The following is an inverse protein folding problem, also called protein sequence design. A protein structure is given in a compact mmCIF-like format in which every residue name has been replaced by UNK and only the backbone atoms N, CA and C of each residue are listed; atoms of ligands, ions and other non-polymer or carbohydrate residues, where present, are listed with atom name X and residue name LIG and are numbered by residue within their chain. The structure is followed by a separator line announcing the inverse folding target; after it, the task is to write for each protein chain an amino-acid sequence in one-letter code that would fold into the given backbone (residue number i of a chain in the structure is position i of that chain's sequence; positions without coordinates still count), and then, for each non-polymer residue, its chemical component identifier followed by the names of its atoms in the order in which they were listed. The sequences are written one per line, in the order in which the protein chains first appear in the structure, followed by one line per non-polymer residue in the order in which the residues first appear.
data_IF_526452356657
#
_entry.id   IF_526452356657
#
_cell.length_a   1.000
_cell.length_b   1.000
_cell.length_c   1.000
_cell.angle_alpha   90.00
_cell.angle_beta   90.00
_cell.angle_gamma   90.00
#
_symmetry.space_group_name_H-M   'P 1'
#
loop_
_entity.id
_entity.type
_entity.pdbx_description
1 polymer ?
#
# COMPACT_ATOMS: atom_id res chain seq x y z
N UNK A 1 14.43 -8.23 -14.82
CA UNK A 1 14.69 -9.35 -13.05
C UNK A 1 13.83 -8.51 -12.70
N UNK A 2 12.70 -10.13 -12.23
CA UNK A 2 11.42 -9.50 -11.70
C UNK A 2 11.84 -9.37 -10.23
N UNK A 3 11.15 -8.01 -10.17
CA UNK A 3 11.51 -7.61 -8.79
C UNK A 3 10.06 -8.36 -7.78
N UNK A 4 10.28 -9.35 -7.09
CA UNK A 4 9.45 -10.11 -6.12
C UNK A 4 8.83 -9.31 -4.95
N UNK A 5 8.87 -8.45 -4.91
CA UNK A 5 7.71 -7.91 -3.83
C UNK A 5 6.22 -7.86 -4.09
N UNK A 6 5.69 -7.92 -2.68
CA UNK A 6 4.18 -8.32 -2.61
C UNK A 6 3.46 -7.17 -1.90
N UNK A 7 2.30 -7.04 -2.81
CA UNK A 7 1.64 -6.16 -1.83
C UNK A 7 -0.31 -6.92 -1.43
N UNK A 8 -0.51 -6.59 -0.25
CA UNK A 8 -1.90 -6.76 -0.16
C UNK A 8 -2.55 -5.80 0.42
N UNK A 9 -3.82 -5.45 0.38
CA UNK A 9 -4.65 -4.53 1.00
C UNK A 9 -6.33 -4.76 1.01
N UNK A 10 -6.96 -4.15 1.78
CA UNK A 10 -8.17 -3.95 1.83
C UNK A 10 -8.96 -3.27 2.97
N UNK A 11 -10.53 -3.16 2.87
CA UNK A 11 -11.04 -2.21 3.27
C UNK A 11 -12.41 -2.94 3.45
N UNK A 12 -12.79 -3.48 4.77
CA UNK A 12 -14.37 -4.00 5.22
C UNK A 12 -14.58 -3.83 6.48
N UNK A 13 -15.88 -4.64 7.09
CA UNK A 13 -16.47 -4.63 8.13
C UNK A 13 -15.76 -5.40 9.38
N UNK A 14 -15.20 -6.03 9.03
CA UNK A 14 -14.67 -7.04 9.85
C UNK A 14 -13.27 -6.63 10.02
N UNK A 15 -12.04 -7.59 10.96
CA UNK A 15 -11.23 -6.92 10.96
C UNK A 15 -10.42 -7.94 9.83
N UNK A 16 -9.13 -7.18 10.00
CA UNK A 16 -8.84 -7.08 7.90
C UNK A 16 -7.01 -8.08 8.70
N UNK A 17 -6.51 -7.71 9.65
CA UNK A 17 -5.54 -8.41 10.24
C UNK A 17 -5.12 -9.79 9.36
N UNK A 18 -5.51 -10.81 10.29
CA UNK A 18 -5.68 -12.11 9.68
C UNK A 18 -5.75 -12.43 8.18
N UNK A 19 -6.43 -11.45 7.64
CA UNK A 19 -6.21 -11.22 5.75
C UNK A 19 -5.11 -10.88 5.29
N UNK A 20 -5.06 -9.77 5.64
CA UNK A 20 -3.48 -9.63 5.67
C UNK A 20 -2.54 -10.71 5.23
N UNK A 21 -1.99 -11.05 6.49
CA UNK A 21 -1.20 -11.67 6.95
C UNK A 21 -1.30 -12.92 6.38
N UNK A 22 -2.51 -14.21 5.96
CA UNK A 22 -2.97 -14.87 5.54
C UNK A 22 -2.49 -14.88 3.56
N UNK A 23 -2.68 -12.92 3.26
CA UNK A 23 -2.18 -12.87 1.87
C UNK A 23 -0.92 -12.64 1.57
N UNK A 24 -0.02 -12.28 2.75
CA UNK A 24 1.16 -12.48 3.05
C UNK A 24 1.94 -13.80 2.91
N UNK A 25 1.26 -14.80 3.31
CA UNK A 25 1.91 -15.99 3.33
C UNK A 25 1.45 -16.56 1.91
N UNK A 26 0.98 -16.61 1.24
CA UNK A 26 0.33 -16.88 -0.12
C UNK A 26 1.05 -15.95 -1.10
N UNK A 27 1.89 -14.71 -0.56
CA UNK A 27 3.03 -14.31 -1.46
C UNK A 27 4.24 -14.87 -1.48
N UNK A 28 4.49 -15.81 -0.37
CA UNK A 28 6.17 -16.40 0.15
C UNK A 28 6.55 -16.88 -0.78
N UNK A 29 6.09 -17.66 -1.99
CA UNK A 29 6.72 -18.07 -2.91
C UNK A 29 7.62 -17.39 -3.87
N UNK A 30 7.43 -15.91 -3.58
CA UNK A 30 7.70 -15.15 -4.23
C UNK A 30 9.75 -14.68 -3.92
N UNK A 31 9.46 -15.09 -2.71
CA UNK A 31 10.62 -14.47 -2.16
C UNK A 31 10.86 -13.52 -1.41
N UNK A 32 11.50 -13.31 -0.10
CA UNK A 32 11.29 -11.37 -0.03
C UNK A 32 12.37 -12.11 1.25
N UNK A 33 13.14 -10.53 1.98
CA UNK A 33 13.69 -9.89 3.05
C UNK A 33 13.18 -9.52 4.32
N UNK A 34 11.77 -9.31 4.43
CA UNK A 34 11.51 -8.50 5.26
C UNK A 34 9.33 -8.53 4.73
N UNK A 35 8.72 -7.91 5.78
CA UNK A 35 7.19 -7.95 5.80
C UNK A 35 7.01 -6.91 6.36
N UNK A 36 5.73 -6.36 6.28
CA UNK A 36 4.95 -5.80 7.26
C UNK A 36 3.33 -5.08 7.06
N UNK A 37 2.77 -4.40 8.16
CA UNK A 37 1.31 -4.22 8.00
C UNK A 37 0.93 -3.02 8.38
N UNK A 38 0.20 -2.12 8.09
CA UNK A 38 -0.59 -1.21 8.79
C UNK A 38 -1.66 -1.14 8.48
N UNK A 39 -2.70 -1.13 9.80
CA UNK A 39 -3.87 -1.07 10.05
C UNK A 39 -4.17 0.38 10.47
N UNK A 40 -5.75 0.52 10.12
CA UNK A 40 -6.69 2.02 10.96
C UNK A 40 -7.48 1.16 11.83
N UNK A 41 -7.15 1.43 13.17
CA UNK A 41 -7.95 0.53 14.58
C UNK A 41 -9.23 1.62 14.39
N UNK A 42 -10.40 0.67 14.95
CA UNK A 42 -11.79 1.60 15.28
C UNK A 42 -11.68 3.07 15.80
N UNK A 43 -10.53 3.33 16.59
CA UNK A 43 -10.67 4.82 16.74
C UNK A 43 -9.93 5.48 15.90
N UNK A 44 -9.39 5.29 14.57
CA UNK A 44 -8.78 5.90 13.96
C UNK A 44 -7.58 5.99 14.19
N UNK A 45 -6.69 5.08 15.05
CA UNK A 45 -5.44 5.26 14.97
C UNK A 45 -4.74 4.17 13.96
N UNK A 46 -3.23 4.70 13.08
CA UNK A 46 -2.61 4.05 12.25
C UNK A 46 -1.65 3.32 13.33
N UNK A 47 -1.79 2.12 13.27
CA UNK A 47 -0.92 1.12 13.57
C UNK A 47 0.19 0.23 12.53
N UNK A 48 1.03 -0.03 13.06
CA UNK A 48 2.33 -0.71 11.94
C UNK A 48 3.07 -1.32 12.46
N UNK A 49 2.86 -2.97 12.06
CA UNK A 49 3.98 -3.87 12.79
C UNK A 49 4.70 -4.38 11.71
N UNK A 50 6.27 -4.29 11.55
CA UNK A 50 7.38 -4.53 10.61
C UNK A 50 8.68 -5.73 10.83
N UNK A 51 8.47 -6.27 10.25
CA UNK A 51 10.15 -7.75 10.60
C UNK A 51 10.70 -7.64 9.60
N UNK A 52 12.25 -8.17 9.85
CA UNK A 52 12.86 -8.16 9.32
C UNK A 52 13.17 -9.81 9.53
N UNK A 53 12.80 -10.98 8.02
CA UNK A 53 12.70 -12.31 8.32
C UNK A 53 11.60 -12.47 8.04
N UNK A 54 10.75 -13.51 8.22
CA UNK A 54 9.63 -14.11 7.65
C UNK A 54 8.20 -13.46 8.53
N UNK A 55 7.09 -14.06 7.49
CA UNK A 55 5.62 -13.27 7.89
C UNK A 55 5.02 -14.16 9.16
N UNK A 56 5.48 -15.26 9.90
CA UNK A 56 5.49 -15.89 10.87
C UNK A 56 5.93 -15.21 11.58
N UNK A 57 7.19 -14.78 11.49
CA UNK A 57 7.67 -13.78 12.82
C UNK A 57 6.93 -12.68 12.86
N UNK A 58 6.21 -11.59 11.87
CA UNK A 58 5.33 -10.72 11.73
C UNK A 58 3.76 -10.86 12.52
N UNK A 59 3.54 -12.55 12.13
CA UNK A 59 2.08 -12.96 12.55
C UNK A 59 2.49 -12.93 14.23
N UNK A 60 3.33 -13.14 14.98
CA UNK A 60 3.70 -13.71 16.33
C UNK A 60 3.76 -12.50 17.10
N UNK A 61 4.72 -11.24 15.96
CA UNK A 61 4.54 -9.67 16.62
C UNK A 61 3.14 -9.27 16.70
N UNK A 62 2.12 -9.15 15.97
CA UNK A 62 0.88 -9.32 15.53
C UNK A 62 -0.35 -9.51 16.51
N UNK A 63 0.33 -10.97 17.05
CA UNK A 63 -0.74 -11.52 18.28
C UNK A 63 -0.30 -11.05 19.55
N UNK A 64 1.17 -10.70 19.75
CA UNK A 64 1.38 -10.08 21.22
C UNK A 64 0.89 -8.66 21.06
N UNK A 65 0.78 -7.34 19.98
CA UNK A 65 0.73 -6.02 19.50
C UNK A 65 -0.92 -6.10 19.89
N UNK A 66 -1.97 -7.00 19.13
CA UNK A 66 -3.36 -7.32 18.79
C UNK A 66 -3.41 -5.94 17.95
N UNK A 67 -3.67 -5.88 16.68
CA UNK A 67 -3.68 -4.57 15.65
C UNK A 67 -4.58 -5.16 14.81
N UNK A 68 -6.04 -5.12 16.00
CA UNK A 68 -7.07 -5.15 14.69
C UNK A 68 -7.45 -3.89 13.98
N UNK A 69 -7.86 -4.08 12.75
CA UNK A 69 -8.42 -2.91 11.82
C UNK A 69 -9.24 -3.36 10.85
N UNK A 70 -10.14 -2.16 10.26
CA UNK A 70 -11.19 -2.38 9.70
C UNK A 70 -10.78 -2.11 7.73
N UNK A 71 -9.14 -1.02 7.75
CA UNK A 71 -8.81 -1.03 6.69
C UNK A 71 -7.28 -1.00 6.93
N UNK A 72 -6.52 -1.90 6.15
CA UNK A 72 -5.10 -1.94 6.27
C UNK A 72 -4.38 -2.42 4.80
N UNK A 73 -3.19 -2.54 4.87
CA UNK A 73 -2.15 -3.11 3.71
C UNK A 73 -0.90 -3.48 4.38
N UNK A 74 -0.35 -4.52 3.28
CA UNK A 74 0.93 -5.02 3.72
C UNK A 74 1.91 -5.43 2.66
N UNK A 75 2.95 -5.72 2.88
CA UNK A 75 3.90 -6.41 1.76
C UNK A 75 4.80 -7.16 2.12
N UNK A 76 5.43 -7.61 1.58
CA UNK A 76 6.78 -8.58 1.66
C UNK A 76 7.61 -7.75 0.48
N UNK A 77 8.70 -7.44 1.08
CA UNK A 77 9.60 -6.71 0.21
C UNK A 77 11.27 -8.00 -0.19
N UNK A 78 11.54 -7.63 -1.22
CA UNK A 78 12.58 -7.90 -1.63
C UNK A 78 13.51 -6.64 -1.88
N UNK A 79 14.79 -6.53 -1.22
CA UNK A 79 15.61 -5.27 -1.08
C UNK A 79 16.00 -4.90 -2.56
N UNK A 80 15.76 -3.73 -2.84
CA UNK A 80 16.68 -3.05 -4.17
C UNK A 80 17.35 -1.69 -3.96
N UNK A 81 16.54 -0.81 -2.84
CA UNK A 81 17.22 0.37 -1.85
C UNK A 81 17.38 0.21 -0.67
N UNK A 82 18.38 -0.16 0.10
CA UNK A 82 19.03 -0.06 0.65
C UNK A 82 18.85 -1.67 1.92
N UNK A 83 19.28 -1.89 2.97
CA UNK A 83 19.89 -3.59 2.96
C UNK A 83 18.40 -3.91 3.63
N UNK A 84 18.64 -5.26 3.74
CA UNK A 84 17.18 -5.99 4.46
C UNK A 84 17.37 -5.42 6.14
N UNK A 85 16.33 -5.04 6.52
CA UNK A 85 16.18 -4.36 7.45
C UNK A 85 15.16 -3.96 7.91
N UNK A 86 14.73 -4.06 9.85
CA UNK A 86 13.14 -3.67 9.66
C UNK A 86 13.16 -2.00 9.53
N UNK A 87 14.04 -1.11 9.77
CA UNK A 87 13.47 0.21 9.40
C UNK A 87 13.05 0.56 7.61
N UNK A 88 13.90 -0.90 6.44
CA UNK A 88 13.42 -0.26 5.25
C UNK A 88 12.28 -1.30 4.69
N UNK A 89 11.59 -2.11 5.94
CA UNK A 89 10.20 -2.60 5.61
C UNK A 89 9.38 -2.16 5.04
N UNK A 90 7.99 -2.12 4.17
CA UNK A 90 6.91 -1.55 4.37
C UNK A 90 6.08 -2.23 5.06
N UNK A 91 5.07 -1.90 5.45
CA UNK A 91 4.70 -0.13 4.92
C UNK A 91 5.39 0.68 5.62
N UNK A 92 5.57 2.02 4.63
CA UNK A 92 5.87 3.51 5.15
C UNK A 92 4.79 4.41 5.57
N UNK A 93 5.70 4.98 6.68
CA UNK A 93 4.58 6.00 7.57
C UNK A 93 5.16 7.32 7.60
N UNK A 94 3.95 8.32 7.42
CA UNK A 94 4.39 9.76 7.93
C UNK A 94 3.95 9.83 8.81
N UNK A 95 4.37 10.42 9.98
CA UNK A 95 3.81 11.24 11.03
C UNK A 95 2.74 10.63 11.52
N UNK A 96 2.53 9.43 11.91
CA UNK A 96 1.17 8.61 12.09
C UNK A 96 0.05 8.97 11.83
N UNK A 97 -0.25 9.22 10.30
CA UNK A 97 -1.31 9.98 9.67
C UNK A 97 -1.46 8.92 8.37
N UNK A 98 -0.38 8.78 7.80
CA UNK A 98 -0.69 8.21 6.11
C UNK A 98 0.16 7.06 6.10
N UNK A 99 -0.15 6.04 5.69
CA UNK A 99 0.89 4.63 5.52
C UNK A 99 0.87 4.37 3.82
N UNK A 100 1.88 3.65 3.30
CA UNK A 100 1.75 3.66 1.91
C UNK A 100 2.99 1.76 2.02
N UNK A 101 2.20 1.31 0.93
CA UNK A 101 3.32 0.37 0.23
C UNK A 101 3.98 0.19 -1.10
N UNK A 102 4.88 -0.26 -1.66
CA UNK A 102 4.96 0.39 -3.01
C UNK A 102 5.86 -1.16 -3.39
N UNK A 103 5.39 -1.74 -5.05
CA UNK A 103 6.38 -1.97 -5.29
C UNK A 103 6.42 -1.51 -6.92
N UNK A 104 8.22 -1.55 -7.14
CA UNK A 104 8.57 -1.16 -8.18
C UNK A 104 9.84 -0.41 -7.80
N UNK A 105 10.47 0.64 -8.67
CA UNK A 105 11.65 1.58 -8.60
C UNK A 105 10.73 2.97 -8.55
N UNK A 106 11.46 4.11 -7.50
CA UNK A 106 11.05 5.53 -7.92
C UNK A 106 12.41 5.78 -8.36
N UNK A 107 12.11 6.22 -9.51
CA UNK A 107 14.00 6.90 -10.46
C UNK A 107 14.61 8.01 -9.54
N UNK A 108 13.50 9.17 -9.58
CA UNK A 108 13.22 10.19 -9.00
C UNK A 108 13.42 10.48 -7.64
N UNK A 109 13.91 9.63 -6.39
CA UNK A 109 13.82 9.34 -5.45
C UNK A 109 14.82 10.43 -4.75
N UNK A 110 16.25 10.76 -5.26
CA UNK A 110 17.17 11.29 -4.38
C UNK A 110 17.06 12.98 -4.26
N UNK A 111 16.25 13.26 -5.75
CA UNK A 111 15.66 14.93 -5.99
C UNK A 111 14.55 14.80 -5.02
N UNK A 112 13.56 14.46 -4.67
CA UNK A 112 12.60 14.32 -3.92
C UNK A 112 12.84 14.31 -2.54
N UNK A 113 14.16 13.63 -2.32
CA UNK A 113 14.30 13.01 -0.52
C UNK A 113 14.83 14.28 -0.41
N UNK A 114 15.92 15.02 -1.21
CA UNK A 114 16.90 16.04 -0.73
C UNK A 114 15.87 17.94 -0.71
N UNK A 115 14.59 17.57 -1.66
CA UNK A 115 13.61 18.62 -1.28
C UNK A 115 12.85 18.33 0.00
N UNK A 116 12.51 17.31 0.15
CA UNK A 116 11.72 17.01 1.35
C UNK A 116 12.79 17.21 2.72
N UNK A 117 14.01 16.94 3.06
CA UNK A 117 14.64 16.77 3.90
C UNK A 117 15.22 18.28 4.47
N UNK A 118 15.11 18.99 3.28
CA UNK A 118 15.48 20.40 3.26
C UNK A 118 13.77 21.41 3.51
N UNK A 119 12.53 20.76 2.83
CA UNK A 119 11.56 21.19 3.81
C UNK A 119 10.89 20.57 5.65
N UNK A 120 12.30 20.21 5.79
CA UNK A 120 11.85 19.52 7.56
C UNK A 120 12.00 17.71 7.62
N UNK A 121 11.31 16.93 6.40
CA UNK A 121 11.15 15.91 6.86
C UNK A 121 12.48 14.80 7.19
N UNK A 122 12.05 14.04 8.18
CA UNK A 122 13.19 12.85 8.44
C UNK A 122 12.96 11.74 8.38
N UNK A 123 14.34 11.28 7.43
CA UNK A 123 14.16 9.91 6.71
C UNK A 123 14.39 8.77 8.03
N UNK A 124 13.37 8.16 8.06
CA UNK A 124 14.04 6.56 9.30
C UNK A 124 14.02 5.72 8.06
N UNK A 125 13.99 5.40 6.73
CA UNK A 125 14.87 4.56 5.65
C UNK A 125 15.27 4.42 4.78
N UNK A 126 16.40 3.94 4.08
CA UNK A 126 17.41 4.11 3.07
C UNK A 126 16.38 3.99 1.91
N UNK A 127 14.85 3.64 1.52
CA UNK A 127 14.42 3.08 0.56
C UNK A 127 13.84 4.21 -0.66
N UNK A 128 13.73 4.09 -1.65
CA UNK A 128 13.20 5.10 -2.60
C UNK A 128 11.77 5.22 -2.11
N UNK A 129 11.16 4.52 -1.53
CA UNK A 129 9.61 4.71 -0.91
C UNK A 129 9.56 5.65 -0.34
N UNK A 130 9.90 6.34 0.45
CA UNK A 130 9.69 6.66 2.05
C UNK A 130 9.31 8.30 1.16
N UNK A 131 10.18 8.54 0.42
CA UNK A 131 9.45 10.11 -0.46
C UNK A 131 8.04 10.43 -0.88
N UNK A 132 7.39 9.17 -1.14
CA UNK A 132 5.62 8.76 -2.03
C UNK A 132 4.87 9.42 -0.41
N UNK A 133 5.41 8.53 0.19
CA UNK A 133 4.77 8.73 1.76
C UNK A 133 4.47 10.00 2.16
N UNK A 134 6.12 10.58 2.34
CA UNK A 134 6.07 11.88 2.75
C UNK A 134 5.38 13.03 1.73
N UNK A 135 5.14 13.06 0.48
CA UNK A 135 4.62 13.76 -0.31
C UNK A 135 3.15 13.81 -0.64
N UNK A 136 2.94 12.67 -0.12
CA UNK A 136 1.41 12.12 0.15
C UNK A 136 0.67 12.78 1.28
N UNK A 137 1.55 12.99 2.41
CA UNK A 137 1.24 13.72 3.82
C UNK A 137 1.26 15.19 3.66
N UNK A 138 2.02 15.42 3.18
CA UNK A 138 2.41 17.30 2.83
C UNK A 138 1.12 17.65 1.95
N UNK A 139 0.48 17.32 0.89
CA UNK A 139 -1.10 17.43 -0.09
C UNK A 139 -2.06 17.22 0.85
N UNK A 140 -1.60 16.20 2.19
CA UNK A 140 -2.86 15.88 2.83
C UNK A 140 -3.44 17.20 3.54
N UNK A 141 -1.74 17.93 4.12
CA UNK A 141 -1.78 18.81 5.03
C UNK A 141 -2.06 19.88 4.73
N UNK A 142 -1.98 20.27 3.23
CA UNK A 142 -2.36 21.11 2.29
C UNK A 142 -3.74 20.96 2.27
N UNK A 143 -5.02 20.47 2.48
CA UNK A 143 -6.26 20.35 2.56
C UNK A 143 -6.39 19.22 1.56
N UNK A 144 -5.86 18.57 0.38
CA UNK A 144 -6.36 17.67 -0.44
C UNK A 144 -6.80 16.84 0.56
N UNK A 145 -8.15 15.95 -0.16
CA UNK A 145 -8.29 14.62 -0.15
C UNK A 145 -6.98 13.33 -0.33
N UNK A 146 -7.55 12.52 0.06
CA UNK A 146 -6.65 11.01 -0.28
C UNK A 146 -6.11 10.91 -1.60
N UNK A 147 -7.46 10.76 -2.13
CA UNK A 147 -7.37 10.57 -3.78
C UNK A 147 -6.80 11.32 -4.27
N UNK A 148 -7.26 12.86 -4.29
CA UNK A 148 -6.25 13.68 -4.92
C UNK A 148 -4.66 14.00 -4.69
N UNK A 149 -4.69 13.64 -3.71
CA UNK A 149 -2.96 14.06 -2.67
C UNK A 149 -2.73 12.75 -3.31
N UNK A 150 -2.84 11.52 -3.66
CA UNK A 150 -1.91 10.34 -4.39
C UNK A 150 -1.65 10.70 -5.86
N UNK A 151 -3.17 11.15 -6.13
CA UNK A 151 -2.63 11.70 -7.67
C UNK A 151 -1.73 12.38 -7.92
N UNK A 152 -2.15 13.21 -7.53
CA UNK A 152 -0.91 14.97 -7.67
C UNK A 152 0.99 14.27 -7.27
N UNK A 153 0.67 13.15 -6.32
CA UNK A 153 2.34 12.78 -5.72
C UNK A 153 2.57 11.73 -7.60
N UNK A 154 1.14 11.05 -7.93
CA UNK A 154 2.04 10.37 -8.65
C UNK A 154 2.32 10.77 -9.53
N UNK A 155 2.03 12.19 -9.95
CA UNK A 155 2.85 12.69 -11.67
C UNK A 155 3.86 13.16 -11.22
N UNK A 156 4.46 13.40 -9.89
CA UNK A 156 5.44 13.90 -9.96
C UNK A 156 6.40 12.95 -9.83
N UNK A 157 6.32 11.34 -9.75
CA UNK A 157 6.90 10.37 -9.86
C UNK A 157 7.50 9.91 -11.26
N UNK A 158 8.78 9.24 -11.33
CA UNK A 158 9.37 8.77 -12.20
C UNK A 158 9.93 7.53 -12.10
N UNK A 159 9.49 6.40 -12.74
CA UNK A 159 9.34 4.73 -12.66
C UNK A 159 8.55 3.86 -12.55
N UNK A 160 8.56 3.04 -12.44
CA UNK A 160 7.15 2.15 -12.45
C UNK A 160 7.14 1.72 -11.00
N UNK A 161 5.68 1.60 -11.02
CA UNK A 161 5.10 1.65 -9.54
C UNK A 161 3.51 0.81 -9.01
N UNK A 162 3.83 0.36 -8.06
CA UNK A 162 1.84 -0.32 -7.96
C UNK A 162 2.18 0.74 -6.08
N UNK A 163 1.36 1.22 -5.95
CA UNK A 163 0.91 1.70 -4.99
C UNK A 163 -0.62 1.46 -3.92
N UNK A 164 -0.30 1.19 -2.69
CA UNK A 164 -1.57 1.18 -1.81
C UNK A 164 -1.54 2.12 -0.25
N UNK A 165 -1.90 2.92 -0.63
CA UNK A 165 -2.38 4.29 0.51
C UNK A 165 -3.85 4.13 1.08
N UNK A 166 -3.08 4.40 2.85
CA UNK A 166 -4.54 4.74 3.62
C UNK A 166 -3.96 5.85 4.32
N UNK A 167 -4.88 6.43 5.00
CA UNK A 167 -5.17 7.55 5.77
C UNK A 167 -5.55 7.53 6.88
N UNK A 168 -5.02 7.42 7.84
CA UNK A 168 -5.99 7.36 9.08
C UNK A 168 -6.98 8.28 10.13
N UNK A 169 -6.47 9.45 8.81
CA UNK A 169 -7.70 10.44 9.35
C UNK A 169 -9.40 10.19 8.48
N UNK A 170 -9.06 9.50 7.15
CA UNK A 170 -10.08 9.17 6.24
C UNK A 170 -9.78 7.16 6.54
N UNK A 171 -10.71 7.07 7.24
CA UNK A 171 -10.48 5.57 7.34
C UNK A 171 -11.46 4.62 6.21
N UNK A 172 -12.39 5.44 5.83
CA UNK A 172 -13.62 5.12 4.48
C UNK A 172 -13.31 4.80 3.35
N UNK A 173 -11.39 5.09 2.99
CA UNK A 173 -10.84 4.51 1.66
C UNK A 173 -9.48 4.47 1.72
N UNK A 174 -9.35 3.59 0.72
CA UNK A 174 -8.00 3.12 0.11
C UNK A 174 -7.71 3.35 -1.43
N UNK A 175 -6.76 3.84 -1.51
CA UNK A 175 -6.54 4.50 -2.56
C UNK A 175 -5.68 3.77 -3.28
N UNK A 176 -5.26 3.26 -4.30
CA UNK A 176 -4.65 2.09 -5.20
C UNK A 176 -3.36 2.92 -6.71
N UNK A 177 -2.83 2.51 -6.92
CA UNK A 177 -2.16 3.58 -8.24
C UNK A 177 -1.47 2.55 -8.77
N UNK A 178 -1.66 2.33 -10.13
CA UNK A 178 -0.57 0.87 -10.97
C UNK A 178 0.05 1.92 -12.08
N UNK A 179 1.50 1.66 -12.37
CA UNK A 179 2.29 2.44 -12.96
C UNK A 179 3.44 1.38 -13.23
N UNK A 180 3.54 0.50 -14.59
CA UNK A 180 4.51 -0.50 -14.39
C UNK A 180 4.11 -1.57 -13.77
N UNK A 181 4.36 -1.74 -12.37
CA UNK A 181 4.01 -2.77 -11.73
C UNK A 181 2.71 -3.01 -11.94
N UNK A 182 2.56 -4.66 -11.59
CA UNK A 182 1.02 -5.27 -11.80
C UNK A 182 0.14 -5.05 -10.51
N UNK A 183 -1.10 -4.14 -10.44
CA UNK A 183 -1.81 -4.47 -9.23
C UNK A 183 -3.41 -4.91 -10.19
N UNK A 184 -3.72 -5.88 -8.54
CA UNK A 184 -5.98 -6.13 -9.08
C UNK A 184 -6.24 -5.87 -7.97
N UNK A 185 -7.59 -5.46 -8.20
CA UNK A 185 -8.76 -5.11 -7.31
C UNK A 185 -9.50 -6.39 -6.95
N UNK A 186 -9.77 -6.74 -5.82
CA UNK A 186 -10.36 -8.22 -5.14
C UNK A 186 -12.02 -7.18 -4.43
N UNK A 187 -13.25 -8.00 -5.88
CA UNK A 187 -14.35 -7.21 -5.17
C UNK A 187 -15.08 -8.10 -4.24
N UNK A 188 -15.45 -7.82 -3.25
CA UNK A 188 -16.54 -8.38 -1.75
C UNK A 188 -17.89 -7.63 -1.75
N UNK A 189 -18.24 -8.41 -0.67
CA UNK A 189 -19.70 -7.97 -0.39
C UNK A 189 -19.67 -7.06 1.01
N UNK A 190 -19.57 -5.82 0.51
CA UNK A 190 -19.29 -5.21 1.54
C UNK A 190 -17.94 -4.79 2.38
N UNK A 191 -17.23 -5.47 0.98
CA UNK A 191 -15.42 -5.25 1.72
C UNK A 191 -14.48 -5.28 0.18
N UNK A 192 -13.80 -4.59 -0.39
CA UNK A 192 -12.89 -5.02 -0.86
C UNK A 192 -11.44 -4.64 -1.15
N UNK A 193 -10.56 -5.44 -1.68
CA UNK A 193 -9.30 -5.57 -1.63
C UNK A 193 -8.34 -5.24 -2.75
N UNK A 194 -7.19 -4.91 -2.67
CA UNK A 194 -6.07 -5.08 -3.74
C UNK A 194 -5.08 -5.81 -2.92
N UNK A 195 -4.31 -6.68 -4.52
CA UNK A 195 -3.28 -7.20 -4.14
C UNK A 195 -2.26 -7.47 -5.42
N UNK A 196 -0.87 -7.21 -5.56
CA UNK A 196 -0.20 -7.83 -6.69
C UNK A 196 -0.16 -8.70 -7.55
N UNK A 197 -1.09 -9.59 -6.66
CA UNK A 197 -1.06 -10.93 -7.73
C UNK A 197 -2.49 -11.65 -6.92
N UNK A 198 -3.42 -12.34 -7.75
CA UNK A 198 -4.53 -12.75 -7.25
C UNK A 198 -4.59 -13.83 -6.24
N UNK A 199 -3.82 -14.71 -6.02
CA UNK A 199 -3.10 -15.65 -5.62
C UNK A 199 -3.63 -14.66 -3.66
N UNK A 200 -2.79 -14.03 -3.22
CA UNK A 200 -2.93 -12.99 -2.35
C UNK A 200 -4.62 -13.30 -1.56
N UNK A 201 -5.52 -13.35 -2.69
CA UNK A 201 -7.16 -12.71 -2.47
C UNK A 201 -8.02 -13.79 -2.40
N UNK A 202 -7.65 -15.22 -2.83
CA UNK A 202 -8.62 -16.36 -3.40
C UNK A 202 -8.79 -16.69 -2.33
N UNK A 203 -8.58 -16.45 -0.99
CA UNK A 203 -9.53 -16.95 0.30
C UNK A 203 -10.66 -16.24 0.39
N UNK A 204 -10.52 -14.97 -0.49
CA UNK A 204 -11.83 -14.13 0.15
C UNK A 204 -12.31 -13.26 -1.10
N UNK A 205 -11.98 -13.76 -2.22
CA UNK A 205 -13.01 -13.65 -3.33
C UNK A 205 -12.16 -14.09 -4.71
N UNK A 206 -12.77 -14.16 -4.96
CA UNK A 206 -12.84 -14.74 -6.90
C UNK A 206 -12.89 -13.72 -8.18
N UNK A 207 -13.72 -12.52 -7.48
CA UNK A 207 -14.09 -11.28 -8.70
C UNK A 207 -12.92 -10.41 -8.84
N UNK A 208 -12.21 -9.95 -9.89
CA UNK A 208 -11.21 -9.38 -10.01
C UNK A 208 -11.23 -8.20 -10.91
N UNK A 209 -10.61 -6.98 -10.74
CA UNK A 209 -10.54 -6.00 -11.98
C UNK A 209 -8.97 -5.71 -11.74
N UNK A 210 -8.66 -6.22 -12.94
CA UNK A 210 -7.03 -5.90 -13.60
C UNK A 210 -6.82 -4.60 -13.45
N UNK A 211 -5.97 -3.79 -13.01
CA UNK A 211 -5.64 -2.38 -13.31
C UNK A 211 -5.28 -2.22 -14.76
N UNK A 212 -5.26 -0.98 -15.27
CA UNK A 212 -4.74 -0.78 -16.29
C UNK A 212 -3.44 0.43 -16.22
N UNK A 213 -2.44 0.39 -17.32
CA UNK A 213 -0.88 1.86 -16.52
C UNK A 213 -1.60 2.89 -16.41
N UNK A 214 -1.08 3.38 -15.43
CA UNK A 214 -1.68 4.82 -15.09
C UNK A 214 -3.07 4.57 -14.38
N UNK A 215 -3.72 3.50 -14.00
CA UNK A 215 -5.33 3.50 -13.55
C UNK A 215 -4.92 4.37 -11.72
N UNK A 216 -5.94 5.13 -11.35
CA UNK A 216 -5.92 5.17 -9.99
C UNK A 216 -7.41 4.72 -9.64
N UNK A 217 -7.46 3.70 -8.57
CA UNK A 217 -8.68 3.61 -7.92
C UNK A 217 -8.60 4.15 -6.72
N UNK A 218 -10.09 4.74 -6.30
CA UNK A 218 -10.74 4.86 -5.19
C UNK A 218 -11.39 4.25 -4.64
N UNK A 219 -11.05 3.20 -3.47
CA UNK A 219 -11.52 1.88 -2.79
C UNK A 219 -12.30 2.30 -1.74
N UNK A 220 -13.97 2.42 -1.40
CA UNK A 220 -14.33 1.93 0.07
C UNK A 220 -15.02 0.47 -0.13
N UNK A 221 -15.84 0.31 1.30
CA UNK A 221 -16.39 -0.92 0.79
C UNK A 221 -17.29 -1.09 0.15
N UNK A 222 -17.95 -0.50 -0.06
CA UNK A 222 -19.32 -0.55 -0.79
C UNK A 222 -18.78 0.10 -2.63
N UNK A 223 -17.79 0.43 -2.82
CA UNK A 223 -17.77 1.01 -4.06
C UNK A 223 -15.83 0.92 -4.31
N UNK A 224 -15.77 0.80 -5.96
CA UNK A 224 -14.44 0.80 -6.56
C UNK A 224 -14.55 2.01 -7.87
N UNK A 225 -14.40 3.59 -7.54
CA UNK A 225 -14.01 4.12 -8.69
C UNK A 225 -12.89 4.66 -9.11
N UNK A 226 -12.68 4.06 -10.51
CA UNK A 226 -11.47 4.43 -11.42
C UNK A 226 -11.43 5.43 -12.11
N UNK A 227 -10.20 5.98 -12.37
CA UNK A 227 -9.65 6.93 -12.86
C UNK A 227 -8.52 6.40 -13.81
N UNK A 228 -8.37 6.91 -15.35
CA UNK A 228 -7.44 6.68 -16.36
C UNK A 228 -6.44 7.23 -15.81
N UNK A 229 -5.01 7.37 -16.72
CA UNK A 229 -3.90 8.16 -16.94
C UNK A 229 -4.45 9.82 -17.35
N UNK A 230 -5.71 9.75 -18.21
CA UNK A 230 -5.86 11.21 -17.91
C UNK A 230 -6.92 11.97 -17.46
N UNK A 231 -7.07 10.99 -16.29
CA UNK A 231 -8.01 11.81 -15.21
C UNK A 231 -9.71 11.16 -15.15
N UNK A 232 -9.99 10.55 -16.47
CA UNK A 232 -10.97 10.52 -16.83
C UNK A 232 -11.62 8.74 -15.86
N UNK A 233 -12.86 9.31 -15.11
CA UNK A 233 -13.59 8.13 -14.96
C UNK A 233 -13.71 6.97 -15.54
N UNK A 234 -13.94 5.93 -15.55
CA UNK A 234 -13.37 4.52 -16.42
C UNK A 234 -13.92 3.76 -15.61
N UNK A 235 -14.87 2.73 -16.10
CA UNK A 235 -14.85 1.38 -15.80
C UNK A 235 -13.89 0.35 -16.47
N UNK A 236 -13.44 -1.18 -15.48
CA UNK A 236 -12.98 -1.81 -16.59
C UNK A 236 -13.60 -3.59 -15.81
N UNK A 237 -13.35 -4.42 -16.66
CA UNK A 237 -14.28 -5.49 -16.43
C UNK A 237 -14.20 -6.06 -15.33
N UNK A 238 -14.77 -6.91 -14.76
CA UNK A 238 -14.61 -7.69 -13.65
C UNK A 238 -14.85 -9.60 -14.00
N UNK A 239 -13.45 -9.81 -13.44
CA UNK A 239 -13.24 -11.60 -14.04
C UNK A 239 -13.34 -12.24 -12.60
N UNK A 240 -14.01 -13.39 -13.00
CA UNK A 240 -14.46 -14.10 -12.34
C UNK A 240 -13.14 -15.38 -12.47
#
# INVERSE_FOLDING_TARGET
SLIMCGIIGGIAQRNLTPILIEGLKRLEYRGYDSAGVAVVTGNGKLSRERTEGKVRDLEARLREAGLPGTIGIGHTRWATHGVPATRNAHPHVCRDRVALVHNGIIENHNELRAAQTAAGHHFGSDTDTEVVVHDVYDRLVGGAGLLEAVRATAKRLVGAYALGVVDGEDPGHLVAVRQGSPLVIGIGIGENFIASDVAALLPVTRRFIFMEEGDVADISRDSVVIYDREGRRVERPVMD
#
